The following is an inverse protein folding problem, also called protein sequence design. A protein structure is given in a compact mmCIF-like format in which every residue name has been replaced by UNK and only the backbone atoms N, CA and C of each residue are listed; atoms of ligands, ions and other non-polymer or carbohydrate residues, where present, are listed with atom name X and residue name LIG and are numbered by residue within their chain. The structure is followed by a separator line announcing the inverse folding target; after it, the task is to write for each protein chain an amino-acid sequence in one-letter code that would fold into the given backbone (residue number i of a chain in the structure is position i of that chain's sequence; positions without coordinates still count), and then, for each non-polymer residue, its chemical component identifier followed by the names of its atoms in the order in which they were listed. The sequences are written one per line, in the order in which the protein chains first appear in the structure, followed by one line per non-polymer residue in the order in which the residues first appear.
data_IF_501547568897
#
_entry.id   IF_501547568897
#
_cell.length_a   1.000
_cell.length_b   1.000
_cell.length_c   1.000
_cell.angle_alpha   90.00
_cell.angle_beta   90.00
_cell.angle_gamma   90.00
#
_symmetry.space_group_name_H-M   'P 1'
#
loop_
_entity.id
_entity.type
_entity.pdbx_description
1 polymer ?
#
# COMPACT_ATOMS: atom_id res chain seq x y z
N UNK A 1 0.58 16.37 -11.97
CA UNK A 1 1.79 15.85 -12.96
C UNK A 1 1.06 14.42 -13.13
N UNK A 2 1.78 13.18 -11.79
CA UNK A 2 1.35 11.97 -11.63
C UNK A 2 0.12 11.63 -12.07
N UNK A 3 -1.23 12.42 -12.12
CA UNK A 3 -2.39 12.11 -12.28
C UNK A 3 -2.56 11.92 -13.44
N UNK A 4 -2.23 13.29 -14.06
CA UNK A 4 -2.20 13.39 -16.07
C UNK A 4 -1.60 12.12 -16.26
N UNK A 5 -0.41 11.56 -16.25
CA UNK A 5 -0.02 10.61 -16.63
C UNK A 5 -0.28 9.11 -16.32
N UNK A 6 -0.96 9.61 -15.47
CA UNK A 6 -1.98 8.01 -15.04
C UNK A 6 -2.95 8.33 -15.49
N UNK A 7 -3.72 9.35 -15.89
CA UNK A 7 -4.82 9.27 -17.01
C UNK A 7 -4.36 9.02 -18.56
N UNK A 8 -3.42 9.66 -18.81
CA UNK A 8 -2.88 8.69 -20.12
C UNK A 8 -2.62 7.43 -20.48
N UNK A 9 -1.85 6.86 -19.54
CA UNK A 9 -1.92 5.44 -19.08
C UNK A 9 -3.47 4.66 -19.92
N UNK A 10 -4.45 5.08 -19.24
CA UNK A 10 -5.60 4.47 -19.31
C UNK A 10 -5.95 4.16 -20.78
N UNK A 11 -4.92 4.87 -22.00
CA UNK A 11 -5.59 4.75 -23.60
C UNK A 11 -4.51 4.65 -24.27
N UNK A 12 -3.45 4.72 -23.53
CA UNK A 12 -1.94 4.59 -23.90
C UNK A 12 -1.14 3.08 -23.30
N UNK A 13 -1.10 2.34 -23.75
CA UNK A 13 -0.87 1.18 -22.99
C UNK A 13 0.92 1.19 -23.35
N UNK A 14 1.57 2.23 -24.22
CA UNK A 14 3.02 2.47 -24.41
C UNK A 14 3.03 3.34 -22.96
N UNK A 15 2.61 4.45 -22.87
CA UNK A 15 2.73 4.96 -22.16
C UNK A 15 2.26 4.33 -20.51
N UNK A 16 1.56 3.38 -20.20
CA UNK A 16 1.71 2.55 -19.37
C UNK A 16 3.09 1.59 -18.94
N UNK A 17 3.15 1.23 -20.23
CA UNK A 17 4.61 0.18 -19.39
C UNK A 17 5.70 1.05 -19.37
N UNK A 18 6.02 2.16 -19.95
CA UNK A 18 6.71 3.49 -19.72
C UNK A 18 6.80 3.67 -17.89
N UNK A 19 6.05 4.31 -17.84
CA UNK A 19 5.26 4.58 -16.02
C UNK A 19 5.72 3.30 -15.73
N UNK A 20 4.97 1.96 -15.81
CA UNK A 20 5.75 1.14 -14.73
C UNK A 20 6.97 0.75 -14.99
N UNK A 21 7.64 0.81 -16.21
CA UNK A 21 9.48 0.82 -15.65
C UNK A 21 10.08 1.73 -15.29
N UNK A 22 9.71 2.79 -15.57
CA UNK A 22 10.82 3.72 -14.89
C UNK A 22 10.06 4.78 -13.40
N UNK A 23 8.94 4.26 -13.08
CA UNK A 23 8.69 5.24 -11.79
C UNK A 23 7.78 3.85 -11.01
N UNK A 24 6.95 3.16 -11.68
CA UNK A 24 5.89 2.21 -10.44
C UNK A 24 7.03 1.27 -9.83
N UNK A 25 7.82 0.51 -10.43
CA UNK A 25 8.19 -0.83 -10.37
C UNK A 25 9.11 -0.73 -9.53
N UNK A 26 10.30 -0.09 -9.34
CA UNK A 26 11.06 0.35 -8.52
C UNK A 26 10.51 0.58 -6.94
N UNK A 27 9.50 1.80 -6.84
CA UNK A 27 9.11 2.16 -5.58
C UNK A 27 8.36 1.28 -5.23
N UNK A 28 7.23 0.17 -5.97
CA UNK A 28 6.68 -1.24 -5.37
C UNK A 28 7.66 -1.95 -5.04
N UNK A 29 8.91 -2.39 -5.87
CA UNK A 29 9.85 -3.55 -5.45
C UNK A 29 10.55 -3.10 -4.19
N UNK A 30 10.39 -1.70 -3.94
CA UNK A 30 11.39 -1.43 -2.47
C UNK A 30 10.49 -1.55 -1.35
N UNK A 31 8.88 -0.99 -1.27
CA UNK A 31 7.96 -1.11 -0.60
C UNK A 31 7.86 -3.29 0.33
N UNK A 32 7.88 -3.96 -1.40
CA UNK A 32 7.91 -5.19 -0.81
C UNK A 32 8.86 -6.09 -0.17
N UNK A 33 10.39 -5.37 -0.92
CA UNK A 33 11.25 -6.21 -0.15
C UNK A 33 11.00 -5.12 1.52
N UNK A 34 10.49 -4.57 1.82
CA UNK A 34 10.57 -4.00 3.11
C UNK A 34 9.69 -5.01 4.27
N UNK A 35 8.37 -5.29 3.06
CA UNK A 35 7.20 -6.10 4.17
C UNK A 35 8.10 -7.73 4.03
N UNK A 36 8.77 -8.13 2.93
CA UNK A 36 9.35 -8.94 3.09
C UNK A 36 10.56 -9.25 4.02
N UNK A 37 10.69 -8.36 4.38
CA UNK A 37 11.52 -8.21 5.87
C UNK A 37 10.89 -8.01 6.98
N UNK A 38 10.01 -7.80 6.89
CA UNK A 38 9.33 -7.47 7.97
C UNK A 38 8.68 -8.81 8.62
N UNK A 39 8.08 -9.61 7.21
CA UNK A 39 8.01 -11.09 7.03
C UNK A 39 9.22 -12.28 7.76
N UNK A 40 10.36 -12.04 7.75
CA UNK A 40 11.33 -12.83 7.81
C UNK A 40 11.93 -12.34 9.42
N UNK A 41 11.89 -11.33 9.84
CA UNK A 41 12.16 -10.61 11.42
C UNK A 41 10.91 -11.07 12.38
N UNK A 42 9.84 -11.53 11.71
CA UNK A 42 8.50 -11.92 12.42
C UNK A 42 7.79 -11.04 12.85
N UNK A 43 7.62 -9.73 12.47
CA UNK A 43 7.21 -8.65 12.25
C UNK A 43 5.70 -8.66 12.20
N UNK A 44 5.58 -8.95 10.97
CA UNK A 44 3.98 -8.97 9.93
C UNK A 44 4.00 -10.95 9.74
N UNK A 45 2.90 -11.27 9.67
CA UNK A 45 2.64 -12.10 9.23
C UNK A 45 2.65 -13.11 8.06
N UNK A 46 3.59 -14.38 8.52
CA UNK A 46 4.05 -14.99 7.52
C UNK A 46 3.06 -15.45 6.38
N UNK A 47 1.74 -15.13 6.40
CA UNK A 47 0.77 -15.77 5.82
C UNK A 47 0.07 -14.73 4.39
N UNK A 48 0.64 -13.63 4.84
CA UNK A 48 0.52 -12.10 3.97
C UNK A 48 1.25 -11.99 2.81
N UNK A 49 0.80 -12.31 1.44
CA UNK A 49 1.57 -11.71 0.11
C UNK A 49 1.92 -10.02 0.29
N UNK A 50 3.96 -10.17 0.49
CA UNK A 50 4.31 -8.71 0.58
C UNK A 50 3.99 -7.48 -0.34
N UNK A 51 3.60 -8.21 -1.81
CA UNK A 51 3.20 -7.43 -2.63
C UNK A 51 1.64 -7.12 -2.82
N UNK A 52 0.89 -7.44 -1.97
CA UNK A 52 -0.13 -7.45 -1.73
C UNK A 52 -0.59 -6.27 -0.37
N UNK A 53 0.48 -6.78 0.23
CA UNK A 53 0.40 -5.65 1.56
C UNK A 53 0.86 -4.13 1.09
N UNK A 54 2.22 -4.56 0.18
CA UNK A 54 2.43 -3.03 -0.54
C UNK A 54 1.43 -2.62 -0.91
N UNK A 55 0.76 -2.77 -2.13
CA UNK A 55 -0.28 -2.28 -2.51
C UNK A 55 -1.52 -1.56 -1.63
N UNK A 56 -1.77 -2.12 -0.47
CA UNK A 56 -2.41 -1.64 0.62
C UNK A 56 -2.18 -0.10 0.68
N UNK A 57 -1.02 -0.08 1.28
CA UNK A 57 -0.66 1.44 1.26
C UNK A 57 -0.28 2.55 0.28
N UNK A 58 -0.54 1.88 -1.06
CA UNK A 58 -0.16 2.72 -2.02
C UNK A 58 -1.55 3.04 -2.71
N UNK A 59 -2.79 2.11 -2.48
CA UNK A 59 -3.77 2.75 -3.04
C UNK A 59 -4.37 3.62 -2.57
N UNK A 60 -4.70 4.06 -1.08
CA UNK A 60 -5.31 5.50 -0.54
C UNK A 60 -4.66 6.83 -1.18
N UNK A 61 -3.24 6.32 -1.16
CA UNK A 61 -2.37 7.51 -1.42
C UNK A 61 -2.12 8.03 -3.09
N UNK A 62 -2.47 6.90 -4.60
CA UNK A 62 -3.23 7.04 -5.59
C UNK A 62 -4.60 7.62 -5.56
N UNK A 63 -5.29 7.27 -4.61
CA UNK A 63 -7.27 8.14 -4.47
C UNK A 63 -6.48 9.52 -4.45
N UNK A 64 -6.38 9.92 -3.19
CA UNK A 64 -5.80 10.90 -2.45
C UNK A 64 -5.57 12.03 -4.00
N UNK A 65 -4.58 11.90 -4.67
CA UNK A 65 -3.71 12.13 -5.85
C UNK A 65 -4.75 12.05 -6.68
N UNK A 66 -5.27 11.19 -7.05
CA UNK A 66 -6.39 11.13 -8.19
C UNK A 66 -7.93 12.39 -8.21
N UNK A 67 -8.41 12.02 -6.88
CA UNK A 67 -9.59 13.05 -6.33
C UNK A 67 -9.63 13.91 -5.59
N UNK A 68 -8.25 14.68 -5.09
CA UNK A 68 -7.84 15.62 -4.67
C UNK A 68 -8.56 15.86 -3.48
N UNK A 69 -8.73 14.11 -2.78
CA UNK A 69 -8.75 14.13 -1.32
C UNK A 69 -8.67 15.20 -0.30
N UNK A 70 -7.50 15.96 0.01
CA UNK A 70 -6.97 16.42 0.81
C UNK A 70 -5.41 16.22 0.56
N UNK A 71 -4.85 16.68 1.38
CA UNK A 71 -3.07 17.04 1.58
C UNK A 71 -2.43 15.46 1.68
N UNK A 72 -1.15 15.60 0.59
CA UNK A 72 -0.36 14.25 0.42
C UNK A 72 0.62 14.73 1.40
N UNK A 73 0.49 14.49 2.42
CA UNK A 73 1.63 15.14 3.87
C UNK A 73 1.78 13.71 4.53
N UNK A 74 3.04 14.05 5.77
CA UNK A 74 3.25 13.06 6.61
C UNK A 74 2.57 12.89 7.80
N UNK A 75 1.10 13.69 8.18
CA UNK A 75 0.49 13.21 8.92
C UNK A 75 -0.44 11.97 8.07
N UNK A 76 -0.79 12.28 7.26
CA UNK A 76 -2.32 11.41 5.94
C UNK A 76 -0.64 10.32 6.60
N UNK A 77 0.99 9.74 5.45
CA UNK A 77 1.32 8.47 5.83
C UNK A 77 0.89 8.52 7.52
N UNK A 78 1.34 8.92 7.88
CA UNK A 78 1.31 8.39 9.55
C UNK A 78 -0.12 7.21 10.11
N UNK A 79 -0.89 7.95 9.56
CA UNK A 79 -2.51 7.46 9.98
C UNK A 79 -2.79 6.17 9.01
N UNK A 80 -2.35 6.26 7.41
CA UNK A 80 -2.29 5.27 6.26
C UNK A 80 -1.60 4.27 6.78
N UNK A 81 -0.28 4.11 7.24
CA UNK A 81 0.38 2.90 7.84
C UNK A 81 0.03 2.26 9.33
N UNK A 82 -0.51 3.36 10.05
CA UNK A 82 -1.03 2.75 11.33
C UNK A 82 -2.28 1.76 10.76
N UNK A 83 -3.26 2.41 10.31
CA UNK A 83 -4.82 1.91 9.82
C UNK A 83 -4.34 0.69 9.02
N UNK A 84 -3.19 0.50 7.80
CA UNK A 84 -2.84 -0.92 7.59
C UNK A 84 -1.95 -1.94 8.34
N UNK A 85 -1.37 -1.46 9.22
CA UNK A 85 -0.51 -2.25 9.96
C UNK A 85 -1.65 -2.67 11.20
N UNK A 86 -1.98 -1.91 11.70
CA UNK A 86 -3.42 -2.73 12.97
C UNK A 86 -4.34 -2.93 12.22
N UNK A 87 -4.72 -2.98 10.94
CA UNK A 87 -5.45 -3.97 10.09
C UNK A 87 -7.12 -3.08 10.64
N UNK A 88 -7.18 -2.08 10.54
CA UNK A 88 -8.89 -1.29 11.26
C UNK A 88 -9.10 -2.24 12.48
N UNK A 89 -8.82 -3.08 13.33
CA UNK A 89 -9.35 -3.18 14.80
C UNK A 89 -10.33 -2.96 14.57
N UNK A 90 -11.45 -3.39 15.52
CA UNK A 90 -11.32 -4.83 16.93
C UNK A 90 -11.06 -5.78 16.31
N UNK A 91 -10.44 -6.80 17.60
CA UNK A 91 -10.77 -7.99 17.29
C UNK A 91 -11.37 -8.81 18.60
N UNK A 92 -12.25 -9.70 18.58
CA UNK A 92 -13.12 -10.33 20.11
C UNK A 92 -12.60 -10.78 20.77
N UNK A 93 -12.46 -10.79 22.11
CA UNK A 93 -12.00 -11.64 23.16
C UNK A 93 -12.32 -13.44 22.90
N UNK A 94 -11.25 -14.07 22.44
CA UNK A 94 -11.41 -15.26 22.60
C UNK A 94 -11.81 -15.78 24.14
N UNK A 95 -12.87 -16.11 24.12
CA UNK A 95 -13.50 -16.35 25.85
C UNK A 95 -13.72 -17.89 25.77
N UNK A 96 -12.66 -18.39 26.05
CA UNK A 96 -12.88 -19.97 25.69
C UNK A 96 -13.87 -20.28 27.20
N UNK A 97 -15.38 -20.35 26.83
CA UNK A 97 -16.48 -20.97 27.20
C UNK A 97 -15.42 -22.09 28.28
N UNK A 98 -15.27 -22.33 30.04
CA UNK A 98 -15.28 -23.29 30.47
C UNK A 98 -15.95 -24.32 30.24
N UNK A 99 -15.97 -25.52 31.01
CA UNK A 99 -15.01 -26.24 31.86
C UNK A 99 -14.24 -27.41 31.23
#
# INVERSE_FOLDING_TARGET
MISQIIAECQYDPAALDDFRSRFWNDRYAAVEKLIQRGIDEGVFRSSIDPGRAAQLFYAPVYLHLMFSLGPLDDSLAEHLVDLGIQGVAARPEVNPTGP
#
